data_IF_473929996707
#
_entry.id   IF_473929996707
#
_cell.length_a   1.000
_cell.length_b   1.000
_cell.length_c   1.000
_cell.angle_alpha   90.00
_cell.angle_beta   90.00
_cell.angle_gamma   90.00
#
_symmetry.space_group_name_H-M   'P 1'
#
loop_
_entity.id
_entity.type
_entity.pdbx_description
1 polymer ?
#
# COMPACT_ATOMS: atom_id res chain seq x y z
N UNK A 1 25.45 7.48 -20.22
CA UNK A 1 24.48 7.47 -20.64
C UNK A 1 24.25 7.50 -18.74
N UNK A 2 23.47 8.75 -18.49
CA UNK A 2 23.44 8.68 -16.66
C UNK A 2 21.78 7.77 -16.88
N UNK A 3 21.66 7.08 -16.34
CA UNK A 3 20.76 6.57 -16.31
C UNK A 3 19.97 6.87 -14.99
N UNK A 4 20.38 6.92 -13.64
CA UNK A 4 20.33 7.60 -12.63
C UNK A 4 19.21 8.96 -13.22
N UNK A 5 19.70 9.65 -13.70
CA UNK A 5 18.75 10.84 -14.31
C UNK A 5 17.95 10.36 -15.17
N UNK A 6 17.75 9.56 -15.88
CA UNK A 6 17.08 8.54 -16.70
C UNK A 6 15.23 8.54 -15.76
N UNK A 7 16.14 7.54 -14.96
CA UNK A 7 14.93 6.65 -13.94
C UNK A 7 14.22 8.01 -12.95
N UNK A 8 15.15 8.94 -12.51
CA UNK A 8 14.64 10.12 -11.65
C UNK A 8 13.38 11.30 -12.67
N UNK A 9 14.07 11.11 -13.51
CA UNK A 9 12.80 11.92 -14.43
C UNK A 9 11.56 11.38 -14.96
N UNK A 10 11.43 9.73 -14.79
CA UNK A 10 10.21 9.01 -15.02
C UNK A 10 9.38 8.95 -13.16
N UNK A 11 10.24 9.00 -13.02
CA UNK A 11 9.35 8.71 -11.23
C UNK A 11 8.82 10.34 -10.80
N UNK A 12 9.15 11.32 -11.50
CA UNK A 12 8.95 12.72 -11.10
C UNK A 12 7.55 12.69 -12.00
N UNK A 13 7.99 12.38 -13.38
CA UNK A 13 6.70 12.16 -14.47
C UNK A 13 5.47 11.73 -13.77
N UNK A 14 5.47 10.26 -12.87
CA UNK A 14 4.59 9.73 -12.12
C UNK A 14 3.96 10.78 -11.45
N UNK A 15 4.91 11.47 -10.05
CA UNK A 15 4.08 12.21 -9.31
C UNK A 15 3.45 13.66 -9.81
N UNK A 16 3.98 14.01 -10.85
CA UNK A 16 3.42 15.79 -11.25
C UNK A 16 2.15 15.04 -11.95
N UNK A 17 1.98 14.00 -12.35
CA UNK A 17 0.57 13.21 -13.24
C UNK A 17 0.01 12.71 -12.24
N UNK A 18 0.15 12.42 -10.53
CA UNK A 18 -0.81 11.93 -9.80
C UNK A 18 -0.86 10.62 -9.34
N UNK A 19 -0.36 9.88 -10.38
CA UNK A 19 0.09 8.34 -10.80
C UNK A 19 0.65 7.67 -9.77
N UNK A 20 1.49 8.54 -9.35
CA UNK A 20 2.59 7.61 -8.20
C UNK A 20 2.21 7.38 -7.15
N UNK A 21 2.06 5.54 -7.02
CA UNK A 21 1.67 4.77 -5.64
C UNK A 21 2.74 4.77 -4.35
N UNK A 22 1.65 4.65 -3.32
CA UNK A 22 2.29 4.81 -2.18
C UNK A 22 1.40 3.56 -1.41
N UNK A 23 1.91 2.17 -1.35
CA UNK A 23 1.22 1.03 -0.70
C UNK A 23 0.89 1.14 0.85
N UNK A 24 0.23 0.70 1.02
CA UNK A 24 -0.35 0.48 2.70
C UNK A 24 -0.14 -0.51 3.05
N UNK A 25 0.97 -0.73 4.16
CA UNK A 25 1.50 -2.00 4.75
C UNK A 25 0.11 -2.42 6.19
N UNK A 26 -0.49 -3.71 5.73
CA UNK A 26 -1.52 -3.97 6.15
C UNK A 26 -1.37 -5.57 6.44
N UNK A 27 -1.89 -6.15 7.72
CA UNK A 27 -1.85 -7.72 7.77
C UNK A 27 -3.05 -7.91 8.30
N UNK A 28 -3.72 -8.88 7.59
CA UNK A 28 -5.09 -9.36 7.65
C UNK A 28 -4.84 -10.14 9.31
N UNK A 29 -6.19 -10.29 9.97
CA UNK A 29 -6.37 -10.80 11.05
C UNK A 29 -7.29 -11.84 10.58
N UNK A 30 -6.41 -13.13 10.73
CA UNK A 30 -6.78 -14.74 10.39
C UNK A 30 -7.92 -14.72 11.24
N UNK A 31 -9.23 -15.03 11.07
CA UNK A 31 -10.36 -15.34 11.71
C UNK A 31 -11.41 -13.93 12.38
N UNK A 32 -10.54 -13.37 11.86
CA UNK A 32 -11.27 -12.13 12.28
C UNK A 32 -11.62 -10.94 11.05
N UNK A 33 -12.12 -11.84 9.64
CA UNK A 33 -12.42 -11.10 8.78
C UNK A 33 -13.61 -10.33 8.88
N UNK A 34 -13.15 -8.86 8.63
CA UNK A 34 -12.55 -8.37 7.47
C UNK A 34 -11.16 -6.89 7.99
N UNK A 35 -11.42 -7.26 9.58
CA UNK A 35 -10.24 -6.52 10.12
C UNK A 35 -8.66 -7.18 9.94
N UNK A 36 -8.13 -6.10 10.21
CA UNK A 36 -6.27 -5.94 9.77
C UNK A 36 -5.87 -4.59 10.82
N UNK A 37 -4.06 -4.89 10.85
CA UNK A 37 -3.37 -4.06 11.30
C UNK A 37 -3.02 -3.65 10.00
N UNK A 38 -2.90 -1.90 10.39
CA UNK A 38 -2.04 -0.99 9.55
C UNK A 38 -0.70 -0.84 10.09
N UNK A 39 0.08 -1.33 9.36
CA UNK A 39 2.00 -0.56 10.13
C UNK A 39 1.57 0.91 9.16
N UNK A 40 2.09 1.89 9.52
CA UNK A 40 2.72 2.95 9.61
C UNK A 40 4.33 3.47 9.90
N UNK A 41 4.74 4.07 8.76
CA UNK A 41 6.69 4.59 8.33
C UNK A 41 6.67 5.16 9.77
N UNK A 42 5.92 5.82 10.91
CA UNK A 42 6.26 6.10 11.97
C UNK A 42 6.66 4.96 12.94
N UNK A 43 6.22 3.87 12.79
CA UNK A 43 6.37 2.67 13.79
C UNK A 43 5.11 2.40 14.60
N UNK A 44 4.08 3.56 14.34
CA UNK A 44 2.41 2.64 14.46
C UNK A 44 1.50 1.44 14.36
N UNK A 45 0.86 1.41 14.78
CA UNK A 45 -0.30 -0.07 14.94
C UNK A 45 -1.13 0.71 14.64
N UNK A 46 -2.25 0.44 13.75
CA UNK A 46 -3.95 1.14 13.67
C UNK A 46 -4.82 -0.18 13.41
N UNK A 47 -5.54 -0.55 14.31
CA UNK A 47 -6.53 -1.54 13.60
C UNK A 47 -7.37 -0.47 12.78
N UNK A 48 -8.23 -1.59 11.54
CA UNK A 48 -8.52 -1.31 10.29
C UNK A 48 -9.24 -2.16 10.07
N UNK A 49 -10.51 -1.65 8.91
CA UNK A 49 -11.42 -2.65 8.50
C UNK A 49 -11.05 -2.54 6.66
N UNK A 50 -10.66 -3.57 6.43
CA UNK A 50 -10.35 -4.01 5.02
C UNK A 50 -11.50 -3.71 3.92
N UNK A 51 -11.90 -2.94 3.57
CA UNK A 51 -12.97 -2.78 2.37
C UNK A 51 -12.56 -2.90 0.85
N UNK A 52 -11.61 -3.13 0.57
CA UNK A 52 -10.73 -3.24 -1.07
C UNK A 52 -10.29 -4.53 -1.06
N UNK A 53 -10.70 -5.45 -0.42
CA UNK A 53 -10.39 -6.84 -0.52
C UNK A 53 -11.03 -7.54 -1.51
N UNK A 54 -10.47 -8.38 -2.55
CA UNK A 54 -10.54 -9.14 -3.18
C UNK A 54 -10.54 -10.61 -2.84
N UNK A 55 -10.69 -10.73 -1.50
CA UNK A 55 -11.47 -12.12 -1.08
C UNK A 55 -13.08 -12.11 -0.63
N UNK A 56 -13.66 -11.76 -1.67
CA UNK A 56 -14.74 -11.66 -1.24
C UNK A 56 -15.64 -12.97 -0.07
N UNK A 57 -15.10 -13.92 0.33
CA UNK A 57 -15.97 -15.26 0.85
C UNK A 57 -14.65 -15.34 2.01
N UNK A 58 -13.47 -14.94 2.34
CA UNK A 58 -12.73 -14.80 3.66
C UNK A 58 -12.21 -15.83 3.51
N UNK A 59 -11.94 -16.64 2.57
CA UNK A 59 -11.14 -18.14 2.59
C UNK A 59 -9.98 -18.20 2.84
N UNK A 60 -9.05 -16.32 2.94
CA UNK A 60 -7.52 -16.53 3.21
C UNK A 60 -6.93 -16.48 4.85
#
# INVERSE_FOLDING_TARGET
MDFDAFFEAGLEGLRKAGNYRVFADIARQRGQFPAATRYREDGSEQDVTVWCSNDYLGMG
#
